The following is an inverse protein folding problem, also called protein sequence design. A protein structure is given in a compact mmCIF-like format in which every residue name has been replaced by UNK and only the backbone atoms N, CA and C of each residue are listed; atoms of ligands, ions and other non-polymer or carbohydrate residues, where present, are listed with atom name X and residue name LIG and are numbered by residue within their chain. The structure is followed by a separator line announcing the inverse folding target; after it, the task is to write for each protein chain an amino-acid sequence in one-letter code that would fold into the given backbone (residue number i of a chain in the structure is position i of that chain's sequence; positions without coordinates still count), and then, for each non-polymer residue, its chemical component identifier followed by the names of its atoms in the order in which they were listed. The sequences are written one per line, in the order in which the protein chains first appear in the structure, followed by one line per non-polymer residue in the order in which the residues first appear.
data_IF_901270971032
#
_entry.id   IF_901270971032
#
_cell.length_a   1.000
_cell.length_b   1.000
_cell.length_c   1.000
_cell.angle_alpha   90.00
_cell.angle_beta   90.00
_cell.angle_gamma   90.00
#
_symmetry.space_group_name_H-M   'P 1'
#
loop_
_entity.id
_entity.type
_entity.pdbx_description
1 polymer ?
#
# COMPACT_ATOMS: atom_id res chain seq x y z
N UNK A 1 -17.38 -22.18 -17.53
CA UNK A 1 -15.86 -22.76 -17.01
C UNK A 1 -14.79 -22.09 -18.38
N UNK A 2 -14.82 -22.21 -19.70
CA UNK A 2 -14.03 -22.32 -20.60
C UNK A 2 -13.57 -20.92 -21.10
N UNK A 3 -14.09 -19.75 -21.00
CA UNK A 3 -14.02 -18.41 -21.30
C UNK A 3 -12.81 -17.41 -20.49
N UNK A 4 -12.84 -18.40 -19.16
CA UNK A 4 -12.02 -17.71 -17.98
C UNK A 4 -10.45 -18.10 -18.16
N UNK A 5 -10.24 -19.46 -18.59
CA UNK A 5 -9.02 -20.21 -18.21
C UNK A 5 -8.15 -19.64 -19.78
N UNK A 6 -9.40 -18.98 -20.90
CA UNK A 6 -8.54 -18.55 -22.12
C UNK A 6 -8.14 -17.03 -21.93
N UNK A 7 -8.27 -16.00 -21.10
CA UNK A 7 -8.08 -15.09 -20.92
C UNK A 7 -7.61 -14.75 -20.33
N UNK A 8 -7.08 -15.57 -18.86
CA UNK A 8 -6.13 -15.72 -17.97
C UNK A 8 -4.95 -16.45 -18.32
N UNK A 9 -5.21 -17.54 -18.84
CA UNK A 9 -3.80 -18.35 -18.36
C UNK A 9 -3.65 -19.53 -17.57
N UNK A 10 -4.84 -19.26 -16.29
CA UNK A 10 -4.84 -20.12 -15.49
C UNK A 10 -5.10 -19.62 -13.82
N UNK A 11 -4.95 -20.14 -12.90
CA UNK A 11 -5.02 -19.59 -11.78
C UNK A 11 -4.13 -18.83 -10.81
N UNK A 12 -2.67 -19.26 -11.58
CA UNK A 12 -1.82 -18.24 -11.40
C UNK A 12 -2.05 -16.95 -11.89
N UNK A 13 -2.35 -16.53 -13.20
CA UNK A 13 -2.26 -15.30 -14.06
C UNK A 13 -3.87 -14.80 -13.66
N UNK A 14 -4.66 -15.61 -12.90
CA UNK A 14 -5.95 -14.76 -12.29
C UNK A 14 -5.69 -13.97 -10.86
N UNK A 15 -4.97 -14.76 -10.25
CA UNK A 15 -4.32 -14.37 -9.07
C UNK A 15 -3.54 -12.76 -9.42
N UNK A 16 -2.60 -13.05 -10.15
CA UNK A 16 -1.72 -12.17 -10.60
C UNK A 16 -2.00 -10.77 -11.05
N UNK A 17 -3.28 -11.03 -11.95
CA UNK A 17 -3.95 -10.00 -12.40
C UNK A 17 -4.84 -8.97 -11.62
N UNK A 18 -5.65 -9.79 -10.48
CA UNK A 18 -6.35 -9.17 -9.54
C UNK A 18 -5.72 -8.40 -8.59
N UNK A 19 -4.17 -9.12 -8.06
CA UNK A 19 -3.49 -7.73 -7.62
C UNK A 19 -2.86 -6.98 -8.01
N UNK A 20 -2.66 -7.30 -9.48
CA UNK A 20 -2.19 -5.85 -10.17
C UNK A 20 -3.45 -4.99 -10.17
N UNK A 21 -4.40 -5.30 -10.40
CA UNK A 21 -5.75 -4.43 -10.43
C UNK A 21 -5.84 -3.71 -9.25
N UNK A 22 -5.95 -4.35 -7.90
CA UNK A 22 -5.69 -3.67 -6.67
C UNK A 22 -4.81 -2.58 -6.64
N UNK A 23 -3.62 -2.95 -7.27
CA UNK A 23 -2.87 -2.24 -6.45
C UNK A 23 -2.34 -0.51 -7.92
N UNK A 24 -3.16 -0.86 -8.99
CA UNK A 24 -3.31 0.11 -9.52
C UNK A 24 -4.66 0.68 -9.01
N UNK A 25 -5.60 0.60 -8.62
CA UNK A 25 -6.83 0.79 -8.16
C UNK A 25 -6.30 1.76 -6.23
N UNK A 26 -5.90 1.14 -5.76
CA UNK A 26 -5.26 1.64 -4.75
C UNK A 26 -4.13 2.93 -4.80
N UNK A 27 -3.65 3.15 -6.00
CA UNK A 27 -2.16 3.91 -6.86
C UNK A 27 -2.98 5.43 -7.79
N UNK A 28 -4.44 4.97 -7.96
CA UNK A 28 -4.78 6.03 -8.83
C UNK A 28 -4.82 7.52 -8.18
N UNK A 29 -5.17 7.62 -6.91
CA UNK A 29 -5.16 9.03 -6.21
C UNK A 29 -3.53 9.62 -6.10
N UNK A 30 -2.80 9.10 -6.26
CA UNK A 30 -1.47 9.57 -6.20
C UNK A 30 -0.81 10.36 -7.09
N UNK A 31 -1.63 11.66 -7.34
CA UNK A 31 -1.40 12.55 -8.10
C UNK A 31 -0.37 13.64 -8.08
N UNK A 32 1.31 13.63 -8.56
CA UNK A 32 2.39 14.24 -8.99
C UNK A 32 2.30 16.01 -8.92
N UNK A 33 0.26 16.08 -9.18
CA UNK A 33 0.36 17.71 -10.53
C UNK A 33 0.53 18.86 -9.53
N UNK A 34 1.53 19.81 -9.51
CA UNK A 34 1.97 20.84 -8.37
C UNK A 34 0.88 21.88 -8.58
N UNK A 35 -0.66 21.77 -8.90
CA UNK A 35 -1.87 22.53 -8.82
C UNK A 35 -2.94 22.22 -7.49
N UNK A 36 -2.31 20.57 -7.50
CA UNK A 36 -2.90 19.87 -6.24
C UNK A 36 -3.28 20.44 -4.51
N UNK A 37 -4.02 20.06 -3.77
CA UNK A 37 -4.21 20.37 -2.30
C UNK A 37 -2.59 19.90 -1.68
N UNK A 38 -2.28 20.62 -0.70
CA UNK A 38 -0.86 20.17 0.13
C UNK A 38 -0.60 19.04 0.50
N UNK A 39 -0.05 18.52 0.58
CA UNK A 39 0.60 17.08 0.77
C UNK A 39 -0.01 16.44 1.84
N UNK A 40 -0.57 16.70 2.32
CA UNK A 40 -1.39 16.78 4.10
C UNK A 40 -2.72 15.87 3.38
N UNK A 41 -3.41 16.98 2.67
CA UNK A 41 -4.89 16.30 1.97
C UNK A 41 -4.46 15.48 0.85
N UNK A 42 -3.43 15.45 0.25
CA UNK A 42 -3.36 14.11 -0.48
C UNK A 42 -3.19 13.34 0.11
N UNK A 43 -2.58 12.91 1.04
CA UNK A 43 -2.32 11.53 2.00
C UNK A 43 -3.28 10.84 2.62
N UNK A 44 -4.31 12.00 2.98
CA UNK A 44 -5.45 11.37 3.24
C UNK A 44 -6.40 11.37 2.45
N UNK A 45 -6.34 11.41 1.17
CA UNK A 45 -7.25 11.19 0.09
C UNK A 45 -7.06 9.30 -0.45
N UNK A 46 -5.20 9.83 -0.85
CA UNK A 46 -4.93 8.37 -0.77
C UNK A 46 -4.92 7.09 0.26
N UNK A 47 -4.91 7.75 2.20
CA UNK A 47 -5.33 6.76 2.80
C UNK A 47 -6.49 6.11 3.09
N UNK A 48 -7.39 7.33 2.79
CA UNK A 48 -8.91 6.73 2.86
C UNK A 48 -9.45 5.54 1.62
N UNK A 49 -8.58 5.85 0.69
CA UNK A 49 -8.82 4.94 -0.60
C UNK A 49 -7.96 3.59 -0.48
N UNK A 50 -6.87 3.67 0.27
CA UNK A 50 -6.27 2.57 0.59
C UNK A 50 -7.20 1.48 1.72
N UNK A 51 -6.93 2.64 2.85
CA UNK A 51 -8.15 2.00 4.21
C UNK A 51 -9.12 1.16 3.54
N UNK A 52 -9.70 1.96 2.99
CA UNK A 52 -11.29 1.05 2.01
C UNK A 52 -11.19 -0.15 1.32
N UNK A 53 -10.13 -0.17 0.41
CA UNK A 53 -9.80 -1.72 -0.20
C UNK A 53 -8.65 -2.15 0.94
N UNK A 54 -8.54 -2.20 1.67
CA UNK A 54 -7.89 -3.29 3.12
C UNK A 54 -9.51 -3.28 3.51
N UNK A 55 -10.20 -2.90 3.75
CA UNK A 55 -11.34 -2.99 4.72
C UNK A 55 -12.37 -4.25 4.35
N UNK A 56 -12.16 -4.60 2.88
CA UNK A 56 -12.63 -5.50 1.49
C UNK A 56 -12.30 -6.65 2.25
N UNK A 57 -13.24 -7.83 1.57
CA UNK A 57 -13.32 -9.18 2.51
C UNK A 57 -12.43 -9.68 1.15
N UNK A 58 -12.69 -9.01 -0.09
CA UNK A 58 -11.59 -9.91 -1.26
C UNK A 58 -10.28 -9.46 -1.27
N UNK A 59 -9.84 -8.48 -0.96
CA UNK A 59 -8.67 -8.32 -0.81
C UNK A 59 -7.76 -9.45 0.42
N UNK A 60 -8.35 -9.41 1.59
CA UNK A 60 -8.21 -10.74 2.21
C UNK A 60 -8.11 -12.13 1.88
N UNK A 61 -9.13 -12.40 1.36
CA UNK A 61 -9.39 -13.46 0.42
C UNK A 61 -8.33 -13.84 -0.35
N UNK A 62 -7.84 -12.62 -1.32
CA UNK A 62 -6.62 -12.96 -2.36
C UNK A 62 -5.53 -12.93 -1.38
N UNK A 63 -5.06 -12.32 -0.67
CA UNK A 63 -3.58 -12.48 0.17
C UNK A 63 -3.96 -14.22 0.79
N UNK A 64 -4.72 -14.89 1.40
CA UNK A 64 -5.56 -16.10 1.84
C UNK A 64 -4.84 -17.02 0.52
N UNK A 65 -5.52 -16.95 -0.62
CA UNK A 65 -5.30 -17.96 -1.48
C UNK A 65 -3.82 -18.05 -2.08
N UNK A 66 -3.03 -16.74 -2.13
CA UNK A 66 -1.58 -16.24 -2.40
C UNK A 66 -0.80 -16.80 -1.55
N UNK A 67 -0.86 -16.67 0.22
CA UNK A 67 -0.01 -17.64 0.47
C UNK A 67 -0.66 -19.28 0.98
N UNK A 68 -1.38 -19.65 0.64
CA UNK A 68 -1.32 -20.93 0.50
C UNK A 68 -1.05 -21.33 -1.02
N UNK A 69 -0.74 -21.13 -2.15
CA UNK A 69 -0.60 -21.68 -3.39
C UNK A 69 0.70 -21.25 -3.56
N UNK A 70 1.40 -20.15 -2.83
CA UNK A 70 3.13 -19.97 -2.68
C UNK A 70 3.89 -21.20 -1.81
N UNK A 71 3.09 -21.84 -0.61
CA UNK A 71 3.59 -22.66 0.05
C UNK A 71 3.64 -24.07 -0.92
N UNK A 72 2.47 -23.77 -2.13
CA UNK A 72 2.07 -24.74 -3.04
C UNK A 72 3.26 -25.08 -4.19
N UNK A 73 3.41 -23.44 -4.89
CA UNK A 73 4.21 -23.23 -6.13
C UNK A 73 5.50 -22.94 -6.05
N UNK A 74 6.54 -23.02 -5.71
CA UNK A 74 7.74 -21.86 -5.83
C UNK A 74 7.49 -20.89 -7.47
N UNK A 75 7.79 -19.78 -6.69
CA UNK A 75 7.86 -18.54 -7.14
C UNK A 75 6.48 -17.36 -7.45
N UNK A 76 5.31 -17.96 -6.89
CA UNK A 76 3.95 -17.58 -6.69
C UNK A 76 4.01 -16.22 -5.91
N UNK A 77 5.09 -16.68 -5.06
CA UNK A 77 4.67 -15.87 -3.66
C UNK A 77 6.01 -13.94 -4.17
N UNK A 78 6.79 -14.62 -5.11
CA UNK A 78 7.30 -13.41 -5.57
C UNK A 78 6.63 -12.34 -6.44
N UNK A 79 5.99 -13.52 -7.56
CA UNK A 79 5.35 -12.85 -7.99
C UNK A 79 4.19 -11.70 -8.18
N UNK A 80 3.34 -12.53 -7.08
CA UNK A 80 1.99 -11.94 -6.16
C UNK A 80 2.87 -10.70 -5.58
N UNK A 81 4.30 -10.67 -5.10
CA UNK A 81 4.63 -9.40 -4.21
C UNK A 81 4.83 -8.60 -5.43
N UNK A 82 5.84 -7.97 -6.44
CA UNK A 82 6.38 -8.11 -7.43
C UNK A 82 4.93 -7.03 -8.14
N UNK A 83 4.41 -7.72 -8.47
CA UNK A 83 3.20 -7.23 -9.04
C UNK A 83 1.56 -6.53 -8.80
N UNK A 84 2.08 -6.79 -7.49
CA UNK A 84 1.46 -6.14 -5.82
C UNK A 84 1.88 -4.91 -4.92
N UNK A 85 1.73 -5.43 -3.62
CA UNK A 85 2.70 -5.02 -2.55
C UNK A 85 4.19 -4.22 -3.60
N UNK A 86 5.07 -4.90 -3.94
CA UNK A 86 6.17 -4.17 -4.30
C UNK A 86 5.82 -3.18 -5.07
N UNK A 87 4.96 -3.24 -6.42
CA UNK A 87 4.34 -1.99 -6.89
C UNK A 87 3.92 -1.00 -6.17
N UNK A 88 3.01 -1.19 -5.61
CA UNK A 88 1.99 -0.50 -4.47
C UNK A 88 2.81 0.69 -3.93
N UNK A 89 4.67 0.15 -3.44
CA UNK A 89 5.20 0.67 -2.60
C UNK A 89 5.99 1.64 -3.25
N UNK A 90 6.40 1.17 -4.52
CA UNK A 90 7.41 1.73 -5.66
C UNK A 90 6.40 3.00 -6.21
N UNK A 91 5.11 2.54 -6.07
CA UNK A 91 4.39 4.14 -6.70
C UNK A 91 4.46 5.29 -5.44
N UNK A 92 3.98 4.75 -4.42
CA UNK A 92 3.96 6.02 -3.52
C UNK A 92 5.55 6.39 -3.22
N UNK A 93 6.70 5.48 -3.42
CA UNK A 93 8.10 5.97 -3.25
C UNK A 93 8.05 7.09 -4.48
N UNK A 94 7.84 6.84 -5.56
CA UNK A 94 7.90 7.59 -6.73
C UNK A 94 7.17 9.35 -6.39
N UNK A 95 6.05 9.16 -5.53
CA UNK A 95 5.04 10.02 -4.95
C UNK A 95 6.23 10.81 -4.33
N UNK A 96 6.25 10.30 -3.43
CA UNK A 96 6.96 11.17 -1.76
C UNK A 96 8.40 11.53 -2.68
N UNK A 97 8.85 10.57 -3.48
CA UNK A 97 10.39 11.49 -4.32
C UNK A 97 10.09 12.84 -5.31
N UNK A 98 8.62 12.94 -5.69
CA UNK A 98 7.90 14.04 -6.42
C UNK A 98 7.89 15.13 -4.87
N UNK A 99 7.58 15.05 -4.19
CA UNK A 99 7.09 15.70 -2.98
C UNK A 99 8.31 16.54 -2.42
N UNK A 100 9.23 15.27 -1.90
CA UNK A 100 10.61 16.04 -1.91
C UNK A 100 11.50 17.08 -2.92
N UNK A 101 11.14 16.73 -4.25
CA UNK A 101 11.79 17.37 -5.21
C UNK A 101 11.03 18.95 -4.88
N UNK A 102 9.50 19.36 -4.81
CA UNK A 102 8.91 20.04 -4.88
C UNK A 102 9.35 20.65 -3.37
N UNK A 103 10.08 19.97 -2.66
CA UNK A 103 10.48 20.86 -0.96
C UNK A 103 8.84 20.70 0.07
N UNK A 104 7.64 20.02 -0.58
CA UNK A 104 6.46 19.61 0.00
C UNK A 104 6.82 18.74 1.05
N UNK A 105 7.74 17.74 1.29
CA UNK A 105 8.50 16.85 1.91
C UNK A 105 10.31 16.87 2.32
N UNK A 106 10.33 16.86 3.55
CA UNK A 106 12.16 16.41 4.01
C UNK A 106 12.30 15.15 3.30
N UNK A 107 13.61 15.20 2.87
CA UNK A 107 14.39 14.63 2.48
C UNK A 107 15.13 13.02 3.45
N UNK A 108 14.36 12.30 2.68
CA UNK A 108 14.74 10.95 3.44
C UNK A 108 14.38 9.90 2.56
N UNK A 109 14.60 8.59 2.22
CA UNK A 109 14.26 7.40 1.45
C UNK A 109 13.20 7.28 1.35
N UNK A 110 12.53 7.13 -0.01
CA UNK A 110 11.29 7.25 -0.63
C UNK A 110 10.64 5.94 -0.17
N UNK A 111 11.49 4.60 -0.53
CA UNK A 111 11.04 3.75 -0.69
C UNK A 111 10.51 3.72 1.20
N UNK A 112 11.99 3.80 2.17
CA UNK A 112 11.65 3.20 3.38
C UNK A 112 10.27 4.26 4.21
N UNK A 113 9.99 5.56 3.67
CA UNK A 113 8.85 6.75 3.70
C UNK A 113 7.39 6.12 3.26
N UNK A 114 7.42 5.17 2.09
CA UNK A 114 6.40 4.34 1.69
C UNK A 114 6.10 3.20 1.95
N UNK A 115 6.95 2.64 2.55
CA UNK A 115 6.85 1.41 3.26
C UNK A 115 6.48 1.65 4.47
N UNK A 116 6.84 2.65 5.80
CA UNK A 116 5.79 3.40 6.99
C UNK A 116 5.12 3.42 6.84
N UNK A 117 4.29 4.50 5.60
CA UNK A 117 2.83 5.19 5.40
C UNK A 117 2.45 3.53 5.01
N UNK A 118 2.20 2.34 4.65
CA UNK A 118 1.49 1.89 4.03
C UNK A 118 1.14 0.52 4.70
N UNK A 119 2.86 0.55 5.70
CA UNK A 119 2.34 -0.22 7.28
C UNK A 119 1.52 0.37 8.12
N UNK A 120 1.04 1.43 8.58
CA UNK A 120 0.70 2.33 9.58
C UNK A 120 -0.94 2.63 9.07
N UNK A 121 -1.05 2.70 8.05
CA UNK A 121 -2.37 1.85 6.95
C UNK A 121 -3.09 0.73 7.28
N UNK A 122 -2.21 -0.30 7.01
CA UNK A 122 -2.17 -1.77 7.58
C UNK A 122 -2.43 -2.08 9.10
N UNK A 123 -1.82 -1.35 10.00
CA UNK A 123 -1.46 -1.68 11.25
C UNK A 123 -2.83 -1.96 11.65
N UNK A 124 -4.36 -1.27 11.22
CA UNK A 124 -5.57 -1.37 11.69
C UNK A 124 -6.74 -2.43 10.96
N UNK A 125 -5.99 -2.74 9.90
CA UNK A 125 -6.26 -3.98 9.00
C UNK A 125 -6.07 -5.66 9.58
N UNK A 126 -6.70 -5.99 10.34
CA UNK A 126 -6.80 -7.46 10.89
C UNK A 126 -7.08 -7.91 9.80
N UNK A 127 -5.49 -8.62 9.33
CA UNK A 127 -5.91 -10.17 8.11
C UNK A 127 -6.26 -10.79 8.72
N UNK A 128 -7.11 -11.28 9.92
CA UNK A 128 -8.05 -12.26 10.80
C UNK A 128 -9.02 -11.69 10.93
N UNK A 129 -9.73 -12.65 10.29
CA UNK A 129 -11.37 -13.29 10.77
C UNK A 129 -11.93 -12.06 11.74
N UNK A 130 -11.43 -12.98 12.94
CA UNK A 130 -11.65 -12.73 14.27
C UNK A 130 -11.79 -11.58 15.33
N UNK A 131 -11.10 -10.34 14.62
CA UNK A 131 -11.39 -8.69 15.22
C UNK A 131 -12.39 -8.11 14.72
N UNK A 132 -13.21 -7.74 16.06
CA UNK A 132 -14.73 -6.77 15.67
C UNK A 132 -14.19 -5.74 14.41
N UNK A 133 -14.95 -5.34 13.52
CA UNK A 133 -14.44 -4.56 12.16
C UNK A 133 -14.54 -2.94 13.00
N UNK A 134 -14.28 -2.90 14.17
CA UNK A 134 -14.31 -1.55 14.90
C UNK A 134 -13.60 -0.64 15.08
N UNK A 135 -11.80 -1.57 14.40
CA UNK A 135 -10.81 -0.67 14.01
C UNK A 135 -10.50 -0.55 12.80
N UNK A 136 -11.34 0.46 12.02
CA UNK A 136 -10.71 1.20 10.58
C UNK A 136 -10.02 2.20 11.03
N UNK A 137 -8.87 2.03 10.19
CA UNK A 137 -7.78 3.19 11.14
C UNK A 137 -8.31 4.55 10.55
N UNK A 138 -7.79 5.12 11.50
CA UNK A 138 -8.14 7.00 11.59
C UNK A 138 -7.29 7.18 10.80
N UNK A 139 -7.77 7.17 9.52
CA UNK A 139 -6.65 7.64 8.42
C UNK A 139 -6.56 9.25 8.70
N UNK A 140 -6.62 9.85 9.56
CA UNK A 140 -6.28 11.46 9.88
C UNK A 140 -4.82 11.32 10.73
N UNK A 141 -5.43 10.06 11.63
CA UNK A 141 -4.22 10.25 13.00
C UNK A 141 -3.50 9.58 12.51
N UNK A 142 -3.31 8.54 11.77
CA UNK A 142 -2.04 7.99 10.83
C UNK A 142 -1.26 8.90 9.77
N UNK A 143 -1.67 9.31 9.01
CA UNK A 143 -1.48 10.81 8.27
C UNK A 143 -0.93 11.88 9.08
N UNK A 144 -1.28 12.40 10.42
CA UNK A 144 -0.76 13.19 11.12
C UNK A 144 0.40 12.82 11.97
N UNK A 145 0.33 11.59 12.60
CA UNK A 145 1.74 10.88 13.04
C UNK A 145 2.68 10.07 12.03
N UNK A 146 2.61 10.19 10.83
CA UNK A 146 3.53 10.15 9.64
C UNK A 146 4.04 11.69 9.49
N UNK A 147 3.41 12.57 9.54
CA UNK A 147 3.73 13.99 9.10
C UNK A 147 4.22 14.28 9.83
N UNK A 148 4.09 14.01 11.23
CA UNK A 148 4.83 14.09 12.61
C UNK A 148 6.82 13.59 12.20
N UNK A 149 6.42 13.10 12.11
CA UNK A 149 7.54 11.74 12.27
C UNK A 149 8.55 12.25 11.19
N UNK A 150 8.01 12.62 9.64
CA UNK A 150 9.15 12.94 8.94
C UNK A 150 9.21 14.27 9.36
N UNK A 151 8.84 14.78 10.15
CA UNK A 151 8.75 16.50 10.02
C UNK A 151 9.80 16.84 11.54
N UNK A 152 9.52 15.65 12.27
CA UNK A 152 10.41 15.52 13.84
C UNK A 152 12.14 15.81 13.29
N UNK A 153 13.03 16.43 14.29
CA UNK A 153 14.62 15.95 14.12
C UNK A 153 14.70 14.93 14.94
N UNK A 154 15.43 14.03 14.04
CA UNK A 154 15.50 12.82 14.25
C UNK A 154 17.32 13.26 15.13
N UNK A 155 17.25 13.44 16.30
CA UNK A 155 18.43 13.00 16.95
C UNK A 155 18.99 12.07 17.16
N UNK A 156 19.69 11.51 16.01
CA UNK A 156 20.23 10.04 16.17
C UNK A 156 21.20 10.44 17.86
N UNK A 157 20.70 9.35 18.63
CA UNK A 157 21.68 8.90 19.56
C UNK A 157 22.28 7.99 19.67
N UNK A 158 23.58 8.13 19.40
CA UNK A 158 24.32 6.67 19.25
C UNK A 158 24.69 5.97 20.12
N UNK A 159 24.65 4.69 20.30
CA UNK A 159 24.76 3.83 21.16
C UNK A 159 25.70 3.76 21.92
N UNK A 160 25.90 4.20 23.47
CA UNK A 160 26.81 4.08 24.12
C UNK A 160 27.90 3.18 24.04
#
# INVERSE_FOLDING_TARGET
MQEVADTFGGKRELLLAMVSELSDAMSASLSTDPTQPELRTRLIEYGQCVADIYATSHLRSLYRIAITESIRHTGLGRDFYDVGPGRLTQRLADFFKAAQASGELRRADPQLLASHFLSLLRANVDMVEFCPRELAADVFAVVDVFCDGVNGEHRHVEPA
#
